data_IF_305414274805
#
_entry.id   IF_305414274805
#
_cell.length_a   1.000
_cell.length_b   1.000
_cell.length_c   1.000
_cell.angle_alpha   90.00
_cell.angle_beta   90.00
_cell.angle_gamma   90.00
#
_symmetry.space_group_name_H-M   'P 1'
#
loop_
_entity.id
_entity.type
_entity.pdbx_description
1 polymer ?
#
# COMPACT_ATOMS: atom_id res chain seq x y z
N UNK A 1 -17.18 23.55 6.59
CA UNK A 1 -17.62 23.84 4.93
C UNK A 1 -18.17 22.10 4.33
N UNK A 2 -19.87 22.60 4.12
CA UNK A 2 -20.42 21.79 3.22
C UNK A 2 -20.21 20.96 2.16
N UNK A 3 -19.58 20.11 1.97
CA UNK A 3 -19.53 18.83 1.09
C UNK A 3 -20.32 18.96 -0.12
N UNK A 4 -20.07 19.25 -1.20
CA UNK A 4 -21.01 19.87 -2.28
C UNK A 4 -21.62 17.87 -2.98
N UNK A 5 -22.59 17.61 -3.54
CA UNK A 5 -22.81 16.68 -3.92
C UNK A 5 -22.01 16.26 -5.08
N UNK A 6 -21.24 17.45 -5.68
CA UNK A 6 -20.36 17.24 -7.15
C UNK A 6 -19.03 16.52 -6.15
N UNK A 7 -19.08 16.96 -4.87
CA UNK A 7 -17.43 16.80 -4.75
C UNK A 7 -17.57 14.60 -3.97
N UNK A 8 -18.69 14.32 -3.67
CA UNK A 8 -18.92 12.87 -3.52
C UNK A 8 -18.78 11.83 -5.08
N UNK A 9 -19.86 12.87 -5.63
CA UNK A 9 -19.78 12.06 -7.10
C UNK A 9 -18.74 11.69 -7.74
N UNK A 10 -17.71 13.22 -7.50
CA UNK A 10 -16.42 12.60 -8.08
C UNK A 10 -15.61 11.86 -7.31
N UNK A 11 -15.99 11.13 -5.99
CA UNK A 11 -15.16 10.50 -5.21
C UNK A 11 -15.36 9.31 -5.91
N UNK A 12 -17.19 8.63 -5.97
CA UNK A 12 -17.53 7.91 -6.55
C UNK A 12 -17.12 7.04 -8.14
N UNK A 13 -16.76 8.18 -8.95
CA UNK A 13 -16.62 8.01 -10.81
C UNK A 13 -15.21 7.89 -10.08
N UNK A 14 -14.47 8.57 -9.58
CA UNK A 14 -12.61 8.30 -9.66
C UNK A 14 -12.33 7.09 -9.15
N UNK A 15 -13.08 6.79 -8.10
CA UNK A 15 -13.09 4.93 -7.69
C UNK A 15 -13.34 4.16 -8.49
N UNK A 16 -14.43 4.21 -9.19
CA UNK A 16 -15.10 3.18 -10.67
C UNK A 16 -13.78 3.06 -11.49
N UNK A 17 -13.66 4.09 -12.07
CA UNK A 17 -12.70 4.43 -12.49
C UNK A 17 -10.82 3.69 -12.49
N UNK A 18 -10.63 3.61 -10.93
CA UNK A 18 -9.60 3.36 -10.53
C UNK A 18 -9.74 1.43 -10.48
N UNK A 19 -10.58 1.05 -9.87
CA UNK A 19 -11.31 -0.60 -9.86
C UNK A 19 -11.73 -1.03 -11.36
N UNK A 20 -12.07 -0.31 -12.73
CA UNK A 20 -12.60 -1.01 -13.58
C UNK A 20 -11.00 -0.98 -14.50
N UNK A 21 -10.18 -0.07 -14.57
CA UNK A 21 -8.89 0.18 -15.29
C UNK A 21 -8.40 -1.58 -14.56
N UNK A 22 -8.14 -1.33 -13.43
CA UNK A 22 -7.35 -2.73 -12.64
C UNK A 22 -8.04 -4.05 -12.36
N UNK A 23 -9.34 -3.81 -12.56
CA UNK A 23 -10.05 -4.89 -13.41
C UNK A 23 -9.81 -5.60 -14.76
N UNK A 24 -9.64 -4.89 -15.28
CA UNK A 24 -9.39 -4.78 -17.22
C UNK A 24 -7.57 -5.51 -16.71
N UNK A 25 -6.84 -4.74 -16.42
CA UNK A 25 -5.64 -5.01 -16.42
C UNK A 25 -5.41 -6.47 -15.43
N UNK A 26 -6.25 -7.23 -14.72
CA UNK A 26 -5.83 -8.25 -14.02
C UNK A 26 -6.62 -9.47 -14.62
N UNK A 27 -7.83 -8.94 -15.03
CA UNK A 27 -9.29 -10.30 -15.90
C UNK A 27 -9.02 -10.58 -17.85
N UNK A 28 -8.48 -8.85 -18.07
CA UNK A 28 -8.46 -9.13 -19.60
C UNK A 28 -7.06 -8.40 -19.87
N UNK A 29 -5.77 -9.06 -19.46
CA UNK A 29 -4.17 -8.21 -19.62
C UNK A 29 -4.08 -7.54 -20.61
N UNK A 30 -3.87 -6.62 -20.03
CA UNK A 30 -3.78 -5.21 -21.08
C UNK A 30 -1.57 -5.96 -21.06
N UNK A 31 -1.64 -5.99 -22.71
CA UNK A 31 -0.39 -6.66 -23.63
C UNK A 31 -0.20 -7.62 -23.06
N UNK A 32 -1.21 -8.36 -22.85
CA UNK A 32 -0.99 -10.34 -22.91
C UNK A 32 -0.72 -10.58 -21.44
N UNK A 33 -0.53 -9.83 -20.37
CA UNK A 33 0.49 -9.83 -18.94
C UNK A 33 -0.76 -9.05 -17.77
N UNK A 34 -0.24 -10.06 -16.88
CA UNK A 34 -0.91 -9.61 -15.55
C UNK A 34 0.17 -8.83 -14.61
N UNK A 35 -0.28 -7.69 -13.47
CA UNK A 35 0.51 -7.26 -12.95
C UNK A 35 1.58 -8.13 -12.13
N UNK A 36 1.39 -9.02 -11.50
CA UNK A 36 2.33 -9.88 -11.10
C UNK A 36 3.38 -10.59 -12.13
N UNK A 37 3.15 -11.14 -13.21
CA UNK A 37 3.32 -11.29 -14.23
C UNK A 37 5.09 -10.30 -14.88
N UNK A 38 4.30 -9.32 -15.05
CA UNK A 38 5.12 -8.27 -15.34
C UNK A 38 6.08 -7.90 -14.30
N UNK A 39 5.91 -8.09 -13.39
CA UNK A 39 6.73 -7.79 -11.64
C UNK A 39 8.03 -9.44 -12.02
N UNK A 40 7.32 -9.79 -12.60
CA UNK A 40 8.54 -11.33 -12.44
C UNK A 40 9.05 -11.43 -13.58
N UNK A 41 9.18 -10.67 -14.62
CA UNK A 41 10.16 -10.42 -16.10
C UNK A 41 10.97 -9.34 -15.57
N UNK A 42 11.38 -8.83 -14.64
CA UNK A 42 12.44 -7.96 -13.55
C UNK A 42 12.46 -9.13 -12.26
N UNK A 43 13.95 -9.59 -12.39
CA UNK A 43 14.32 -10.49 -11.15
C UNK A 43 14.80 -9.72 -9.99
N UNK A 44 14.10 -9.31 -8.92
CA UNK A 44 14.93 -8.46 -8.13
C UNK A 44 13.97 -9.61 -6.77
N UNK A 45 15.33 -9.68 -5.91
CA UNK A 45 15.25 -10.15 -4.59
C UNK A 45 14.45 -9.74 -3.51
N UNK A 46 13.58 -8.15 -3.63
CA UNK A 46 12.41 -7.97 -3.20
C UNK A 46 11.16 -7.76 -3.25
N UNK A 47 10.89 -8.49 -4.84
CA UNK A 47 9.79 -8.65 -5.11
C UNK A 47 9.24 -10.15 -4.88
N UNK A 48 7.90 -9.62 -3.90
CA UNK A 48 7.23 -11.08 -3.51
C UNK A 48 6.84 -12.18 -4.17
N UNK A 49 6.47 -13.29 -4.10
CA UNK A 49 5.63 -14.09 -4.83
C UNK A 49 4.56 -13.35 -5.37
N UNK A 50 3.55 -14.08 -6.32
CA UNK A 50 2.39 -13.64 -7.12
C UNK A 50 1.42 -13.58 -6.22
N UNK A 51 0.84 -14.46 -5.47
CA UNK A 51 -0.45 -14.46 -4.75
C UNK A 51 -0.47 -13.28 -3.61
N UNK A 52 0.87 -12.36 -3.53
CA UNK A 52 0.96 -11.58 -2.00
C UNK A 52 0.16 -10.34 -3.19
N UNK A 53 -0.43 -10.69 -4.39
CA UNK A 53 -0.96 -9.13 -4.62
C UNK A 53 -2.12 -9.51 -4.46
N UNK A 54 -3.16 -10.39 -4.07
CA UNK A 54 -4.34 -10.48 -3.23
C UNK A 54 -4.51 -9.48 -2.95
N UNK A 55 -3.61 -9.07 -1.99
CA UNK A 55 -3.92 -7.96 -0.71
C UNK A 55 -5.01 -6.57 -1.48
N UNK A 56 -4.90 -6.74 -3.00
CA UNK A 56 -5.25 -5.67 -3.63
C UNK A 56 -7.06 -5.78 -3.69
N UNK A 57 -7.46 -6.68 -3.86
CA UNK A 57 -8.77 -7.48 -3.31
C UNK A 57 -9.26 -6.66 -1.89
N UNK A 58 -8.28 -6.65 -0.54
CA UNK A 58 -8.62 -6.46 1.00
C UNK A 58 -8.79 -4.99 0.49
N UNK A 59 -7.93 -4.61 -0.07
CA UNK A 59 -7.69 -2.69 -0.65
C UNK A 59 -8.87 -2.20 -0.54
N UNK A 60 -9.36 -2.89 -2.37
CA UNK A 60 -10.03 -2.11 -3.11
C UNK A 60 -12.03 -2.57 -2.35
N UNK A 61 -12.04 -3.57 -1.14
CA UNK A 61 -13.06 -4.14 -0.49
C UNK A 61 -13.36 -2.59 0.55
N UNK A 62 -11.81 -2.61 1.07
CA UNK A 62 -11.54 -1.78 2.10
C UNK A 62 -12.09 0.07 2.03
N UNK A 63 -11.48 0.03 0.33
CA UNK A 63 -11.82 1.66 -0.42
C UNK A 63 -13.51 1.59 -0.64
N UNK A 64 -14.05 0.50 -1.23
CA UNK A 64 -15.86 0.56 -1.65
C UNK A 64 -16.35 0.89 -0.33
N UNK A 65 -15.95 0.08 0.90
CA UNK A 65 -16.29 0.52 1.85
C UNK A 65 -16.33 1.77 2.76
N UNK A 66 -15.41 2.44 2.38
CA UNK A 66 -15.17 3.92 2.48
C UNK A 66 -16.23 4.89 1.47
N UNK A 67 -16.36 4.61 -0.13
CA UNK A 67 -16.83 5.04 -0.55
C UNK A 67 -18.44 5.10 -0.31
N UNK A 68 -18.70 4.09 0.00
CA UNK A 68 -20.11 4.01 0.07
C UNK A 68 -20.57 4.35 1.89
N UNK A 69 -19.47 4.70 2.67
CA UNK A 69 -19.71 5.49 4.05
C UNK A 69 -19.91 6.77 3.83
N UNK A 70 -18.74 7.36 2.64
CA UNK A 70 -19.03 8.65 2.65
C UNK A 70 -20.02 9.04 1.65
N UNK A 71 -20.45 8.16 0.90
CA UNK A 71 -22.07 8.12 0.56
C UNK A 71 -23.00 8.48 1.00
N UNK A 72 -23.56 8.27 2.18
CA UNK A 72 -24.53 8.09 3.36
C UNK A 72 -24.96 9.54 3.48
N UNK A 73 -26.15 9.79 3.86
CA UNK A 73 -26.93 10.99 3.75
C UNK A 73 -26.26 11.66 4.99
N UNK A 74 -25.88 10.86 6.57
CA UNK A 74 -25.22 10.80 7.86
C UNK A 74 -23.95 11.76 7.50
N UNK A 75 -22.99 11.66 6.43
CA UNK A 75 -21.96 11.41 6.45
C UNK A 75 -21.83 13.26 5.63
N UNK A 76 -23.00 13.13 5.49
CA UNK A 76 -22.65 15.14 4.17
C UNK A 76 -22.15 15.68 5.06
N UNK A 77 -22.05 15.99 6.16
CA UNK A 77 -21.66 17.17 6.81
C UNK A 77 -20.02 16.79 7.59
N UNK A 78 -19.71 15.44 7.51
CA UNK A 78 -18.39 15.49 7.95
C UNK A 78 -16.90 16.22 7.31
N UNK A 79 -16.71 16.86 8.45
CA UNK A 79 -15.30 17.80 7.63
C UNK A 79 -14.12 16.85 7.68
N UNK A 80 -14.19 15.98 8.44
CA UNK A 80 -13.28 14.72 7.86
C UNK A 80 -12.69 14.34 6.57
N UNK A 81 -13.95 14.20 5.72
CA UNK A 81 -14.07 13.71 4.54
C UNK A 81 -14.21 14.91 3.45
N UNK A 82 -14.76 15.99 4.19
CA UNK A 82 -13.97 17.29 3.06
C UNK A 82 -12.93 17.48 2.69
N UNK A 83 -11.81 17.06 4.12
CA UNK A 83 -10.18 17.32 3.78
C UNK A 83 -9.05 16.37 3.05
N UNK A 84 -10.13 15.54 2.58
CA UNK A 84 -9.43 14.52 1.59
C UNK A 84 -10.20 14.00 0.85
N UNK A 85 -11.29 14.76 -0.05
CA UNK A 85 -12.12 14.98 -0.87
C UNK A 85 -11.40 15.36 -1.98
N UNK A 86 -10.39 15.69 -2.52
CA UNK A 86 -9.39 16.20 -3.55
C UNK A 86 -7.84 15.21 -4.11
N UNK A 87 -7.87 14.99 -2.76
CA UNK A 87 -6.05 13.92 -2.69
C UNK A 87 -6.95 12.47 -2.68
N UNK A 88 -8.25 12.23 -2.33
CA UNK A 88 -8.38 10.98 -2.98
C UNK A 88 -8.89 10.29 -4.48
N UNK A 89 -9.27 11.65 -5.03
CA UNK A 89 -9.68 11.69 -6.38
C UNK A 89 -8.69 11.47 -7.00
N UNK A 90 -7.53 12.34 -6.91
CA UNK A 90 -5.84 12.24 -7.19
C UNK A 90 -5.35 11.12 -7.15
N UNK A 91 -5.65 10.43 -5.57
CA UNK A 91 -5.37 9.19 -5.56
C UNK A 91 -5.72 7.77 -6.64
N UNK A 92 -7.11 8.15 -6.93
CA UNK A 92 -7.71 7.38 -7.38
C UNK A 92 -7.17 7.26 -9.72
N UNK A 93 -7.38 8.26 -9.82
CA UNK A 93 -6.70 8.32 -10.73
C UNK A 93 -4.85 8.53 -11.10
N UNK A 94 -4.59 8.78 -10.19
CA UNK A 94 -2.65 8.37 -10.25
C UNK A 94 -3.12 6.42 -10.25
N UNK A 95 -3.66 6.19 -9.22
CA UNK A 95 -3.53 4.71 -9.16
C UNK A 95 -4.05 3.76 -10.59
N UNK A 96 -4.68 4.65 -11.44
CA UNK A 96 -5.25 4.07 -12.68
C UNK A 96 -4.29 4.46 -13.75
N UNK A 97 -3.61 5.54 -13.22
CA UNK A 97 -2.45 6.13 -14.77
C UNK A 97 -1.58 5.25 -14.66
N UNK A 98 -1.05 4.69 -13.20
CA UNK A 98 0.21 4.06 -12.46
C UNK A 98 -0.10 2.57 -13.32
N UNK A 99 -1.23 1.76 -13.14
CA UNK A 99 -1.41 0.17 -14.05
C UNK A 99 -1.19 0.27 -15.57
N UNK A 100 -1.79 1.85 -16.22
CA UNK A 100 -1.06 1.82 -17.52
C UNK A 100 0.43 1.94 -17.62
N UNK A 101 0.93 2.79 -17.10
CA UNK A 101 2.10 2.80 -17.06
C UNK A 101 3.20 1.60 -16.97
N UNK A 102 2.49 0.78 -16.02
CA UNK A 102 3.22 -0.80 -15.40
C UNK A 102 2.93 -1.69 -16.91
N UNK A 103 1.50 -1.66 -17.49
CA UNK A 103 1.66 -2.56 -18.74
C UNK A 103 2.36 -1.96 -19.73
N UNK A 104 2.27 -1.11 -19.57
CA UNK A 104 3.40 -0.66 -21.07
C UNK A 104 4.80 -0.74 -21.15
N UNK A 105 5.31 -1.05 -19.66
CA UNK A 105 6.49 -0.85 -19.22
C UNK A 105 7.35 0.20 -19.27
N UNK A 106 6.27 1.38 -19.25
CA UNK A 106 7.12 2.93 -18.65
C UNK A 106 7.45 2.80 -17.03
N UNK A 107 8.23 2.02 -16.99
CA UNK A 107 8.80 1.92 -15.50
C UNK A 107 9.11 3.06 -15.02
N UNK A 108 10.44 3.69 -15.47
CA UNK A 108 10.55 5.04 -15.19
C UNK A 108 9.16 6.06 -14.36
N UNK A 109 8.38 6.39 -15.42
CA UNK A 109 6.78 6.73 -15.33
C UNK A 109 5.86 6.56 -14.07
N UNK A 110 5.82 4.96 -14.06
CA UNK A 110 5.14 3.85 -13.14
C UNK A 110 6.12 4.33 -11.48
N UNK A 111 7.34 4.50 -11.53
CA UNK A 111 7.90 4.83 -10.17
C UNK A 111 7.35 6.26 -9.51
N UNK A 112 7.55 7.27 -10.63
CA UNK A 112 6.73 8.77 -10.72
C UNK A 112 5.74 9.04 -10.02
N UNK A 113 5.20 8.18 -10.84
CA UNK A 113 3.46 7.85 -10.22
C UNK A 113 3.07 7.33 -8.90
N UNK A 114 3.96 5.81 -9.16
CA UNK A 114 4.00 5.22 -7.66
C UNK A 114 4.63 6.46 -6.17
N UNK A 115 4.99 7.22 -6.49
CA UNK A 115 5.61 8.42 -5.63
C UNK A 115 4.49 9.68 -5.49
N UNK A 116 3.54 9.76 -6.46
CA UNK A 116 2.53 10.90 -6.63
C UNK A 116 1.44 10.09 -5.34
N UNK A 117 0.96 8.67 -6.04
CA UNK A 117 0.60 7.96 -5.04
C UNK A 117 0.65 7.87 -3.31
N UNK A 118 2.09 7.17 -2.98
CA UNK A 118 2.60 7.25 -1.96
C UNK A 118 2.30 8.72 -1.30
N UNK A 119 2.56 9.96 -2.00
CA UNK A 119 2.68 11.18 -0.87
C UNK A 119 1.15 11.62 -0.96
N UNK A 120 0.57 11.21 -1.61
CA UNK A 120 -1.20 11.46 -1.64
C UNK A 120 -1.47 10.49 -0.25
N UNK A 121 -1.40 9.43 -0.38
CA UNK A 121 -1.95 9.01 0.64
C UNK A 121 -1.24 9.01 2.12
N UNK A 122 -0.40 9.18 2.37
CA UNK A 122 0.83 10.16 3.36
C UNK A 122 -0.54 11.24 3.68
N UNK A 123 -0.59 11.88 2.71
CA UNK A 123 -1.45 13.10 3.02
C UNK A 123 -2.79 12.86 3.76
N UNK A 124 -3.52 11.96 3.34
CA UNK A 124 -4.82 11.47 3.40
C UNK A 124 -4.54 10.56 4.79
N UNK A 125 -3.56 9.66 5.00
CA UNK A 125 -3.19 9.12 6.44
C UNK A 125 -3.12 9.85 7.47
N UNK A 126 -2.13 10.80 7.46
CA UNK A 126 -2.14 12.31 7.99
C UNK A 126 -3.11 13.29 8.49
N UNK A 127 -4.50 13.72 7.60
CA UNK A 127 -5.27 13.68 7.41
C UNK A 127 -6.71 13.44 8.66
N UNK A 128 -6.64 12.04 8.31
CA UNK A 128 -7.62 11.03 8.94
C UNK A 128 -7.02 11.22 10.61
N UNK A 129 -6.08 10.97 11.09
CA UNK A 129 -5.47 10.80 12.56
C UNK A 129 -5.33 12.48 13.06
N UNK A 130 -5.73 13.10 12.72
CA UNK A 130 -5.56 14.91 13.52
C UNK A 130 -5.64 14.89 14.92
N UNK A 131 -5.23 14.63 16.24
CA UNK A 131 -5.54 14.67 17.35
C UNK A 131 -6.98 15.12 17.85
N UNK A 132 -7.73 14.73 18.90
CA UNK A 132 -8.81 14.99 19.01
C UNK A 132 -10.05 15.28 18.00
N UNK A 133 -9.36 14.60 16.64
CA UNK A 133 -10.86 14.16 15.47
C UNK A 133 -10.12 13.56 14.40
N UNK A 134 -9.94 12.36 15.46
CA UNK A 134 -9.22 10.91 14.51
C UNK A 134 -10.80 10.38 13.69
N UNK A 135 -10.26 10.34 12.82
CA UNK A 135 -11.43 9.52 11.60
C UNK A 135 -11.86 8.00 12.26
N UNK A 136 -12.89 7.36 12.24
CA UNK A 136 -13.38 6.13 12.72
C UNK A 136 -13.09 5.08 12.06
N UNK A 137 -12.42 4.01 12.69
CA UNK A 137 -11.82 2.62 12.20
C UNK A 137 -12.20 2.66 10.08
N UNK A 138 -13.64 2.95 10.18
CA UNK A 138 -13.84 2.19 8.79
C UNK A 138 -13.49 2.92 7.76
N UNK A 139 -13.66 4.43 8.02
CA UNK A 139 -12.96 5.23 7.38
C UNK A 139 -11.13 5.24 7.04
N UNK A 140 -10.48 4.79 8.46
CA UNK A 140 -9.61 5.18 8.31
C UNK A 140 -8.67 3.63 8.04
N UNK A 141 -9.12 2.46 8.72
CA UNK A 141 -8.36 1.08 8.08
C UNK A 141 -8.18 0.59 6.71
N UNK A 142 -9.19 1.19 5.27
CA UNK A 142 -8.67 1.16 4.02
C UNK A 142 -7.25 1.99 3.72
N UNK A 143 -7.64 3.13 4.27
CA UNK A 143 -5.91 4.00 3.57
C UNK A 143 -4.70 3.54 4.31
N UNK A 144 -4.96 2.78 5.63
CA UNK A 144 -4.05 2.27 6.35
C UNK A 144 -3.28 1.24 6.06
N UNK A 145 -4.37 0.12 5.05
CA UNK A 145 -3.81 -0.95 4.60
C UNK A 145 -3.11 -0.44 3.06
N UNK A 146 -3.59 0.11 2.32
CA UNK A 146 -3.65 1.13 0.89
C UNK A 146 -2.09 1.77 1.36
N UNK A 147 -1.56 2.42 2.17
CA UNK A 147 -0.83 3.42 2.80
C UNK A 147 0.50 2.26 2.95
N UNK A 148 0.25 1.11 3.95
CA UNK A 148 1.53 0.49 3.90
C UNK A 148 1.78 -1.03 2.76
N UNK A 149 1.01 -0.88 2.01
CA UNK A 149 1.26 -2.14 0.47
C UNK A 149 1.45 -0.77 -0.48
N UNK A 150 1.70 0.15 -0.95
CA UNK A 150 1.95 1.48 -1.29
C UNK A 150 3.48 1.81 -1.18
N UNK A 151 3.95 1.60 0.25
CA UNK A 151 5.05 1.86 1.05
C UNK A 151 6.35 0.65 0.30
N UNK A 152 5.36 -0.56 0.70
CA UNK A 152 6.30 -1.76 -0.06
C UNK A 152 6.24 -1.73 -1.36
N UNK A 153 5.34 -1.60 -2.29
CA UNK A 153 5.38 -1.49 -3.52
C UNK A 153 6.11 -0.47 -4.01
N UNK A 154 6.45 0.42 -3.63
CA UNK A 154 6.98 1.59 -3.97
C UNK A 154 8.53 0.98 -4.12
N UNK A 155 9.10 0.27 -2.62
CA UNK A 155 10.11 -0.28 -2.59
C UNK A 155 10.53 -1.59 -3.86
N UNK A 156 9.81 -2.11 -3.93
CA UNK A 156 9.13 -3.11 -5.24
C UNK A 156 10.05 -2.82 -6.36
N UNK A 157 8.94 -1.28 -6.74
CA UNK A 157 8.92 -0.74 -7.70
C UNK A 157 10.68 0.21 -8.58
N UNK A 158 11.33 0.83 -7.54
CA UNK A 158 12.28 1.59 -7.40
C UNK A 158 12.93 0.02 -7.58
N UNK A 159 12.87 -1.44 -6.90
CA UNK A 159 13.97 -2.64 -7.36
C UNK A 159 13.77 -3.56 -9.11
N UNK A 160 12.71 -3.00 -9.45
CA UNK A 160 12.45 -3.38 -10.56
C UNK A 160 13.10 -2.29 -11.42
N UNK A 161 13.08 -0.91 -11.39
CA UNK A 161 13.94 0.05 -12.30
C UNK A 161 15.32 -0.03 -11.94
N UNK A 162 15.67 -0.48 -11.08
CA UNK A 162 16.96 -0.87 -10.53
C UNK A 162 17.76 -2.24 -11.46
N UNK A 163 16.58 -2.74 -11.45
CA UNK A 163 17.33 -4.08 -12.51
C UNK A 163 16.90 -4.24 -13.58
N UNK A 164 15.86 -3.33 -13.95
CA UNK A 164 15.91 -3.02 -15.61
C UNK A 164 16.97 -1.77 -16.02
N UNK A 165 17.97 -1.42 -15.27
CA UNK A 165 18.56 -0.32 -15.72
C UNK A 165 20.15 -1.06 -15.17
N UNK A 166 20.30 -2.46 -14.43
CA UNK A 166 21.28 -2.85 -14.80
C UNK A 166 22.36 -2.07 -13.35
N UNK A 167 21.70 -1.02 -12.46
CA UNK A 167 22.03 -1.10 -11.51
C UNK A 167 22.82 -1.91 -10.66
N UNK A 168 24.08 -1.73 -10.41
CA UNK A 168 25.33 -2.88 -9.63
C UNK A 168 24.94 -2.75 -8.05
N UNK A 169 24.22 -2.74 -7.34
CA UNK A 169 23.44 -2.17 -6.18
C UNK A 169 24.61 -1.52 -5.58
N UNK A 170 25.27 -0.55 -5.75
CA UNK A 170 26.00 0.01 -5.23
C UNK A 170 27.51 -0.42 -4.65
N UNK A 171 27.87 -1.81 -5.08
CA UNK A 171 28.75 -2.71 -5.36
C UNK A 171 28.57 -3.23 -3.87
N UNK A 172 27.43 -3.63 -3.24
CA UNK A 172 27.20 -4.05 -1.90
C UNK A 172 26.38 -5.31 -2.53
N UNK A 173 26.07 -6.24 -3.76
CA UNK A 173 25.47 -6.72 -4.51
C UNK A 173 24.14 -7.45 -3.67
N UNK A 174 23.32 -7.82 -4.71
CA UNK A 174 21.59 -7.64 -4.79
C UNK A 174 21.64 -8.23 -2.90
N UNK A 175 22.14 -9.22 -2.78
CA UNK A 175 21.23 -9.59 -1.09
C UNK A 175 21.41 -8.52 -0.44
N UNK A 176 22.49 -8.00 0.00
CA UNK A 176 23.11 -6.56 1.35
C UNK A 176 21.84 -5.39 1.30
N UNK A 177 22.15 -5.55 -0.71
CA UNK A 177 20.65 -4.57 -1.27
C UNK A 177 19.44 -4.65 -0.59
N UNK A 178 19.09 -6.30 -1.05
CA UNK A 178 17.68 -6.44 -0.41
C UNK A 178 17.47 -6.72 1.23
N UNK A 179 18.47 -6.58 2.19
CA UNK A 179 18.24 -7.01 3.51
C UNK A 179 18.43 -5.51 4.09
N UNK A 180 18.79 -4.47 3.26
CA UNK A 180 18.76 -2.55 3.90
C UNK A 180 17.04 -2.49 3.32
N UNK A 181 16.65 -3.04 2.36
CA UNK A 181 15.15 -2.25 1.60
C UNK A 181 13.75 -3.51 2.83
N UNK A 182 14.62 -4.91 3.31
CA UNK A 182 13.67 -5.31 4.07
C UNK A 182 13.84 -4.25 5.37
N UNK A 183 14.93 -4.02 5.97
CA UNK A 183 14.95 -3.49 7.26
C UNK A 183 14.42 -2.27 7.05
N UNK A 184 14.48 -1.43 6.07
CA UNK A 184 13.89 -0.21 5.77
C UNK A 184 11.85 -0.37 5.99
N UNK A 185 11.06 -1.63 5.06
CA UNK A 185 10.07 -1.96 5.31
C UNK A 185 9.68 -2.16 6.61
N UNK A 186 11.14 -2.58 7.25
CA UNK A 186 10.33 -3.03 9.07
C UNK A 186 10.67 -1.63 9.93
N UNK A 187 11.42 -0.89 9.50
CA UNK A 187 11.65 0.47 10.56
C UNK A 187 10.15 1.02 9.91
N UNK A 188 9.86 1.22 9.16
CA UNK A 188 8.49 2.46 8.50
C UNK A 188 7.00 1.45 9.65
N UNK A 189 6.82 0.28 8.87
CA UNK A 189 5.97 -0.67 10.15
C UNK A 189 6.08 -0.56 11.90
N UNK A 190 6.79 -0.89 12.28
CA UNK A 190 7.64 -0.56 13.58
C UNK A 190 7.18 1.41 13.73
N UNK A 191 8.09 2.06 13.19
CA UNK A 191 7.31 3.64 13.38
C UNK A 191 6.25 3.82 13.40
N UNK A 192 4.81 2.98 12.48
CA UNK A 192 3.90 3.35 12.41
C UNK A 192 2.70 2.97 13.02
N UNK A 193 3.34 1.36 13.54
CA UNK A 193 2.94 0.80 14.95
C UNK A 193 3.21 1.59 16.36
N UNK A 194 4.08 2.28 16.55
CA UNK A 194 4.89 2.73 17.87
C UNK A 194 4.31 4.53 18.01
N UNK A 195 3.72 4.93 16.82
CA UNK A 195 3.85 6.64 16.74
C UNK A 195 2.17 6.84 16.57
N UNK A 196 2.05 5.91 15.78
CA UNK A 196 0.35 5.76 15.33
C UNK A 196 -0.35 4.46 16.17
N UNK A 197 -0.09 3.92 16.48
CA UNK A 197 -0.87 3.00 17.31
C UNK A 197 -1.76 2.10 15.96
N UNK A 198 -0.67 2.10 14.60
CA UNK A 198 -1.43 1.35 13.34
C UNK A 198 -0.86 -0.35 13.46
N UNK A 199 -1.15 -1.82 14.28
CA UNK A 199 -1.38 -3.09 13.86
C UNK A 199 -2.00 -3.55 12.42
N UNK A 200 -2.63 -2.97 12.19
CA UNK A 200 -2.90 -2.92 10.56
C UNK A 200 -2.24 -2.75 9.64
N UNK A 201 -1.46 -1.86 10.04
CA UNK A 201 0.14 -1.24 9.14
C UNK A 201 1.14 -2.35 8.83
N UNK A 202 1.27 -2.50 9.98
CA UNK A 202 2.36 -4.04 10.38
C UNK A 202 1.85 -5.44 10.13
N UNK A 203 0.39 -6.01 10.15
CA UNK A 203 0.08 -7.03 9.05
C UNK A 203 0.11 -6.99 7.42
N UNK A 204 -0.06 -5.67 7.22
CA UNK A 204 0.61 -6.00 5.87
C UNK A 204 2.08 -6.05 5.03
N UNK A 205 3.04 -5.16 6.16
CA UNK A 205 4.26 -5.16 6.27
C UNK A 205 4.90 -7.06 6.48
N UNK A 206 4.21 -7.64 7.22
CA UNK A 206 4.20 -8.99 7.83
C UNK A 206 3.40 -9.53 6.00
N UNK A 207 2.72 -9.76 5.93
CA UNK A 207 2.13 -10.19 4.56
C UNK A 207 3.10 -10.48 3.34
N UNK A 208 3.58 -8.88 3.56
CA UNK A 208 4.59 -8.71 2.15
C UNK A 208 5.66 -9.55 2.17
N UNK A 209 6.58 -9.42 3.73
CA UNK A 209 7.62 -10.30 3.91
C UNK A 209 7.68 -11.69 3.55
N UNK A 210 5.89 -12.60 4.33
CA UNK A 210 5.72 -13.48 3.79
C UNK A 210 6.05 -13.90 2.03
N UNK A 211 5.05 -13.28 1.07
CA UNK A 211 5.52 -13.48 0.07
C UNK A 211 6.85 -13.69 -0.54
N UNK A 212 7.99 -12.42 0.08
CA UNK A 212 9.53 -12.27 -0.22
C UNK A 212 9.44 -13.45 0.37
N UNK A 213 9.88 -14.19 1.74
CA UNK A 213 10.54 -14.81 2.30
C UNK A 213 10.01 -16.60 1.41
N UNK A 214 8.87 -16.87 0.94
CA UNK A 214 8.15 -18.12 0.00
C UNK A 214 9.19 -17.76 -1.56
N UNK A 215 9.56 -16.84 -1.79
CA UNK A 215 9.74 -16.62 -3.39
C UNK A 215 11.08 -16.36 -3.40
N UNK A 216 12.08 -16.26 -2.45
CA UNK A 216 13.41 -16.42 -2.44
C UNK A 216 14.10 -17.58 -1.30
N UNK A 217 13.18 -18.52 -1.64
CA UNK A 217 13.45 -19.79 -1.07
C UNK A 217 15.21 -20.33 -1.75
N UNK A 218 15.24 -20.02 -2.87
CA UNK A 218 16.51 -20.77 -2.97
C UNK A 218 18.06 -19.28 -2.32
N UNK A 219 17.57 -18.16 -2.31
CA UNK A 219 18.20 -17.67 -1.13
C UNK A 219 18.52 -17.01 0.13
N UNK A 220 18.37 -18.39 1.15
CA UNK A 220 18.84 -18.25 2.37
C UNK A 220 18.84 -16.94 3.64
N UNK A 221 19.18 -16.05 2.81
CA UNK A 221 20.08 -14.84 3.60
C UNK A 221 18.56 -13.90 3.18
N UNK A 222 18.13 -13.70 2.26
CA UNK A 222 16.81 -13.19 2.07
C UNK A 222 15.74 -13.40 2.59
N UNK A 223 15.63 -14.90 2.18
CA UNK A 223 14.06 -15.52 2.80
C UNK A 223 14.15 -15.74 4.75
N UNK A 224 15.34 -15.97 5.17
CA UNK A 224 15.71 -15.81 6.28
C UNK A 224 15.36 -14.45 7.06
N UNK A 225 15.53 -13.14 6.76
CA UNK A 225 15.61 -12.31 6.93
C UNK A 225 14.12 -11.60 6.70
N UNK A 226 13.39 -11.99 5.87
CA UNK A 226 11.86 -11.85 5.59
C UNK A 226 11.18 -12.48 6.18
N UNK A 227 11.29 -13.85 6.41
CA UNK A 227 10.55 -14.43 7.20
C UNK A 227 11.08 -13.74 9.11
N UNK A 228 12.01 -13.60 9.32
CA UNK A 228 12.41 -12.31 10.75
C UNK A 228 11.37 -11.21 10.70
N UNK A 229 11.14 -11.23 9.41
CA UNK A 229 10.39 -9.13 9.30
C UNK A 229 9.38 -9.70 9.34
N UNK A 230 8.59 -10.84 9.16
CA UNK A 230 7.41 -11.07 9.16
C UNK A 230 7.13 -11.78 10.95
N UNK A 231 7.75 -12.53 11.64
CA UNK A 231 8.30 -12.30 13.08
C UNK A 231 7.53 -11.17 14.11
N UNK A 232 8.72 -10.76 13.87
CA UNK A 232 8.96 -8.93 14.35
C UNK A 232 7.99 -8.49 13.62
N UNK A 233 7.25 -8.35 12.67
CA UNK A 233 5.83 -7.62 12.52
C UNK A 233 4.19 -8.29 13.45
N UNK A 234 4.47 -9.27 13.25
CA UNK A 234 3.32 -10.06 13.98
C UNK A 234 3.36 -9.51 15.81
N UNK A 235 4.61 -10.04 15.98
CA UNK A 235 4.78 -9.77 17.61
C UNK A 235 5.05 -7.92 17.95
N UNK A 236 4.92 -6.91 17.29
CA UNK A 236 4.25 -5.49 17.00
C UNK A 236 2.85 -5.36 16.94
N UNK A 237 1.95 -6.49 16.26
CA UNK A 237 0.31 -6.67 16.13
C UNK A 237 0.25 -7.02 17.88
N UNK A 238 0.60 -8.15 18.34
CA UNK A 238 0.61 -8.49 19.52
C UNK A 238 0.54 -7.36 20.73
N UNK A 239 1.66 -6.74 20.62
CA UNK A 239 2.22 -5.74 21.94
C UNK A 239 0.76 -4.54 21.37
N UNK A 240 1.02 -4.02 20.44
CA UNK A 240 0.00 -2.68 20.04
C UNK A 240 -1.51 -3.51 20.70
N UNK A 241 -2.12 -4.86 20.17
CA UNK A 241 -3.38 -5.23 20.69
C UNK A 241 -3.22 -5.37 22.53
N UNK A 242 -2.37 -5.52 22.73
CA UNK A 242 -2.36 -6.15 24.53
C UNK A 242 -1.78 -4.67 25.17
N UNK A 243 -1.22 -3.86 24.48
CA UNK A 243 -1.41 -2.07 25.22
C UNK A 243 -2.94 -1.67 24.93
N UNK A 244 -4.05 -1.56 24.25
CA UNK A 244 -5.10 -1.41 23.66
C UNK A 244 -6.14 -1.83 24.74
N UNK A 245 -5.83 -3.45 25.53
CA UNK A 245 -6.67 -3.89 26.12
C UNK A 245 -6.53 -3.39 27.61
N UNK A 246 -5.42 -3.31 27.84
CA UNK A 246 -4.54 -2.92 29.33
C UNK A 246 -5.40 -1.36 29.31
N UNK A 247 -5.07 -0.53 28.72
CA UNK A 247 -5.73 1.26 28.69
C UNK A 247 -7.54 1.30 29.02
N UNK A 248 -8.11 0.16 28.50
CA UNK A 248 -10.03 -0.27 28.58
C UNK A 248 -9.94 -0.31 29.71
N UNK A 249 -8.70 -1.09 30.82
CA UNK A 249 -9.18 -1.71 32.19
C UNK A 249 -8.75 -0.75 32.91
N UNK A 250 -7.45 0.08 32.56
CA UNK A 250 -7.26 1.96 33.88
C UNK A 250 -8.64 2.44 33.61
#
# INVERSE_FOLDING_TARGET
MRRTGTARGGNIVAFAVMIALNAMATSIPLGGKTPPEISAQYPSLFTPAGFTFSIWALIYLGLLSFVVYQALPAQRNDPRLGRIDALFKFNCLANAAWILAWHYDYLVLSLLIMAAILVSLLAIYSRLRVPGDVAPPLVRLPFSLYTAWICVAAIANISIVQTAFGWDDAGMGAVHWTLLKLALAGAIGASMVNRKCDAAFALVIAWAAYGISVKQAATPAVAGAAFTLVLLSLMLVILELARRLRSRVT
#
